data_IF_743109461027
#
_entry.id   IF_743109461027
#
_cell.length_a   1.000
_cell.length_b   1.000
_cell.length_c   1.000
_cell.angle_alpha   90.00
_cell.angle_beta   90.00
_cell.angle_gamma   90.00
#
_symmetry.space_group_name_H-M   'P 1'
#
loop_
_entity.id
_entity.type
_entity.pdbx_description
1 polymer ?
#
# COMPACT_ATOMS: atom_id res chain seq x y z
N UNK A 1 -5.48 31.43 -0.66
CA UNK A 1 -5.51 29.84 -0.15
C UNK A 1 -5.97 28.89 -1.77
N UNK A 2 -5.25 28.12 -2.80
CA UNK A 2 -5.93 27.78 -3.59
C UNK A 2 -6.66 26.61 -3.19
N UNK A 3 -8.21 26.72 -3.17
CA UNK A 3 -9.14 25.11 -2.27
C UNK A 3 -9.00 24.63 -3.11
N UNK A 4 -8.31 24.24 -4.80
CA UNK A 4 -8.70 23.25 -5.90
C UNK A 4 -8.10 21.61 -5.36
N UNK A 5 -6.93 22.40 -4.36
CA UNK A 5 -6.46 20.96 -3.82
C UNK A 5 -7.23 20.04 -2.65
N UNK A 6 -8.32 20.42 -2.21
CA UNK A 6 -9.05 19.90 -1.87
C UNK A 6 -10.46 19.30 -1.98
N UNK A 7 -10.24 19.32 -3.41
CA UNK A 7 -11.26 18.88 -4.29
C UNK A 7 -11.38 17.03 -4.43
N UNK A 8 -12.36 16.75 -4.09
CA UNK A 8 -12.42 15.33 -4.18
C UNK A 8 -12.24 14.35 -5.39
N UNK A 9 -11.18 13.93 -5.82
CA UNK A 9 -10.85 12.92 -7.06
C UNK A 9 -11.33 11.52 -6.77
N UNK A 10 -11.31 10.37 -7.90
CA UNK A 10 -11.07 9.35 -7.90
C UNK A 10 -9.92 8.70 -7.25
N UNK A 11 -10.17 7.96 -6.38
CA UNK A 11 -8.84 6.88 -5.88
C UNK A 11 -7.98 6.39 -6.96
N UNK A 12 -6.95 7.28 -7.35
CA UNK A 12 -5.96 6.48 -7.70
C UNK A 12 -5.63 4.65 -8.02
N UNK A 13 -5.88 4.36 -6.86
CA UNK A 13 -5.63 3.12 -6.32
C UNK A 13 -6.47 1.96 -7.06
N UNK A 14 -7.83 2.30 -6.96
CA UNK A 14 -8.84 1.74 -6.79
C UNK A 14 -10.16 1.88 -7.95
N UNK A 15 -9.26 3.59 -8.32
CA UNK A 15 -10.19 3.78 -9.80
C UNK A 15 -11.68 3.83 -9.49
N UNK A 16 -11.90 4.70 -8.24
CA UNK A 16 -13.61 4.77 -7.58
C UNK A 16 -14.17 3.50 -7.29
N UNK A 17 -13.80 2.20 -7.33
CA UNK A 17 -14.55 0.90 -6.50
C UNK A 17 -14.67 0.93 -5.11
N UNK A 18 -13.31 1.39 -4.30
CA UNK A 18 -13.25 1.54 -3.02
C UNK A 18 -12.95 -0.09 -2.80
N UNK A 19 -12.55 -0.68 -3.64
CA UNK A 19 -11.78 -2.20 -2.78
C UNK A 19 -10.16 -2.16 -3.43
N UNK A 20 -9.37 -3.12 -2.86
CA UNK A 20 -8.09 -3.59 -3.49
C UNK A 20 -7.96 -4.56 -3.00
N UNK A 21 -7.77 -6.02 -3.72
CA UNK A 21 -7.65 -6.91 -3.61
C UNK A 21 -8.45 -7.69 -2.57
N UNK A 22 -9.79 -7.46 -2.82
CA UNK A 22 -11.07 -7.89 -2.16
C UNK A 22 -10.78 -7.53 -0.69
N UNK A 23 -10.31 -6.72 -0.29
CA UNK A 23 -10.15 -5.71 1.21
C UNK A 23 -10.51 -4.09 0.63
N UNK A 24 -10.69 -3.87 1.77
CA UNK A 24 -11.07 -2.01 1.31
C UNK A 24 -9.84 -1.23 0.94
N UNK A 25 -10.10 -0.71 0.09
CA UNK A 25 -9.07 -0.10 -0.39
C UNK A 25 -7.80 0.70 0.45
N UNK A 26 -6.50 0.32 0.70
CA UNK A 26 -5.82 0.89 1.64
C UNK A 26 -5.14 2.37 1.04
N UNK A 27 -5.46 2.75 0.57
CA UNK A 27 -5.56 4.17 -0.03
C UNK A 27 -6.26 5.38 0.45
N UNK A 28 -7.23 4.66 0.30
CA UNK A 28 -8.77 5.66 0.35
C UNK A 28 -9.51 5.30 1.35
N UNK A 29 -9.42 4.27 2.15
CA UNK A 29 -9.51 3.54 3.23
C UNK A 29 -11.60 2.95 3.24
N UNK A 30 -11.63 2.61 1.55
CA UNK A 30 -13.43 2.33 0.87
C UNK A 30 -14.01 3.80 0.43
N UNK A 31 -13.30 4.69 1.10
CA UNK A 31 -14.11 5.89 0.83
C UNK A 31 -14.30 6.43 -1.20
N UNK A 32 -13.72 5.21 -1.84
CA UNK A 32 -13.74 5.46 -3.51
C UNK A 32 -12.98 6.76 -3.98
N UNK A 33 -13.08 7.59 -2.96
CA UNK A 33 -12.27 8.89 -3.39
C UNK A 33 -11.12 9.51 -2.40
N UNK A 34 -10.36 10.36 -3.15
CA UNK A 34 -9.31 11.00 -1.94
C UNK A 34 -9.34 13.02 -2.93
N UNK A 35 -9.05 13.18 -1.48
CA UNK A 35 -8.02 14.90 -2.19
C UNK A 35 -7.34 15.04 -3.40
N UNK A 36 -7.78 16.31 -4.21
CA UNK A 36 -6.95 16.22 -5.15
C UNK A 36 -5.26 16.46 -4.74
N UNK A 37 -4.87 16.85 -3.97
CA UNK A 37 -3.74 16.95 -3.51
C UNK A 37 -3.09 15.56 -2.78
N UNK A 38 -3.79 14.70 -2.40
CA UNK A 38 -3.60 13.36 -2.03
C UNK A 38 -3.22 12.79 -3.21
N UNK A 39 -4.11 12.39 -4.88
CA UNK A 39 -4.54 12.28 -5.68
C UNK A 39 -2.74 12.17 -6.34
N UNK A 40 -2.53 13.48 -6.40
CA UNK A 40 -1.00 13.99 -7.35
C UNK A 40 0.54 13.86 -6.19
N UNK A 41 -0.03 12.82 -4.88
CA UNK A 41 1.13 12.23 -4.60
C UNK A 41 1.27 10.80 -4.57
N UNK A 42 0.12 10.46 -4.89
CA UNK A 42 0.17 9.01 -5.06
C UNK A 42 1.31 8.17 -5.88
N UNK A 43 1.54 7.07 -4.94
CA UNK A 43 3.08 6.62 -5.83
C UNK A 43 2.51 4.64 -5.78
N UNK A 44 1.41 4.32 -7.11
CA UNK A 44 1.53 2.78 -6.98
C UNK A 44 2.65 1.98 -6.17
N UNK A 45 4.15 1.98 -6.61
CA UNK A 45 4.43 1.37 -5.96
C UNK A 45 4.66 1.17 -4.78
N UNK A 46 3.75 1.82 -3.71
CA UNK A 46 3.43 1.58 -2.44
C UNK A 46 2.45 0.48 -2.22
N UNK A 47 1.84 0.08 -2.82
CA UNK A 47 1.13 -0.55 -3.08
C UNK A 47 0.77 -1.97 -3.73
N UNK A 48 1.68 -1.65 -4.57
CA UNK A 48 2.53 -3.50 -5.27
C UNK A 48 3.04 -4.30 -4.15
N UNK A 49 2.82 -5.65 -4.74
CA UNK A 49 3.40 -6.86 -3.59
C UNK A 49 5.03 -6.51 -4.30
N UNK A 50 5.90 -6.51 -3.37
CA UNK A 50 7.53 -6.53 -3.69
C UNK A 50 8.02 -7.67 -2.66
N UNK A 51 9.23 -8.50 -2.57
CA UNK A 51 10.03 -9.02 -1.92
C UNK A 51 10.12 -8.42 -0.60
N UNK A 52 9.62 -9.65 0.62
CA UNK A 52 9.78 -8.80 2.18
C UNK A 52 11.61 -8.92 1.83
N UNK A 53 11.84 -7.49 2.57
CA UNK A 53 13.24 -7.16 2.57
C UNK A 53 13.57 -8.33 3.70
N UNK A 54 13.50 -8.27 4.95
CA UNK A 54 13.13 -9.47 6.17
C UNK A 54 13.93 -10.66 5.63
N UNK A 55 12.75 -11.61 5.10
CA UNK A 55 13.08 -12.46 4.59
C UNK A 55 14.03 -12.60 3.41
N UNK A 56 14.13 -11.77 2.72
CA UNK A 56 14.45 -11.78 1.38
C UNK A 56 13.64 -12.84 -0.20
N UNK A 57 11.75 -12.29 0.02
CA UNK A 57 11.29 -13.60 -0.53
C UNK A 57 11.17 -14.91 -0.17
N UNK A 58 11.51 -15.38 0.93
CA UNK A 58 12.13 -16.48 1.58
C UNK A 58 10.42 -17.19 2.25
N UNK A 59 9.58 -15.93 2.57
CA UNK A 59 8.52 -16.53 3.92
C UNK A 59 8.47 -16.52 4.96
N UNK A 60 10.23 -16.96 5.50
CA UNK A 60 10.32 -17.77 6.61
C UNK A 60 11.57 -17.26 6.98
N UNK A 61 12.45 -17.32 8.48
CA UNK A 61 13.48 -16.96 9.08
C UNK A 61 13.91 -17.94 10.24
N UNK A 62 14.97 -19.17 9.72
CA UNK A 62 14.75 -20.54 10.14
C UNK A 62 14.11 -21.48 10.06
N UNK A 63 13.12 -21.50 11.55
CA UNK A 63 12.70 -22.94 11.08
C UNK A 63 11.15 -22.10 11.31
N UNK A 64 10.57 -20.55 11.53
CA UNK A 64 9.56 -20.05 11.56
C UNK A 64 9.13 -19.08 10.58
N UNK A 65 7.85 -18.88 10.44
CA UNK A 65 7.29 -17.76 9.34
C UNK A 65 8.09 -16.58 9.55
N UNK A 66 8.14 -15.47 8.95
CA UNK A 66 8.81 -14.36 8.45
C UNK A 66 7.91 -13.56 8.79
N UNK A 67 7.30 -13.22 10.42
CA UNK A 67 6.65 -12.79 10.87
C UNK A 67 5.93 -11.49 10.27
N UNK A 68 7.04 -10.48 9.59
CA UNK A 68 6.70 -8.98 8.93
C UNK A 68 5.48 -9.34 7.37
N UNK A 69 5.58 -10.92 6.47
CA UNK A 69 5.24 -10.93 5.64
C UNK A 69 4.09 -12.06 6.22
N UNK A 70 4.10 -12.32 7.13
CA UNK A 70 3.38 -13.99 7.43
C UNK A 70 3.10 -15.06 6.64
N UNK A 71 4.66 -15.26 6.35
CA UNK A 71 4.48 -16.34 5.13
C UNK A 71 4.87 -16.38 3.79
N UNK A 72 4.51 -15.08 3.58
CA UNK A 72 3.85 -15.10 2.26
C UNK A 72 5.40 -14.96 1.12
N UNK A 73 6.36 -14.21 1.93
CA UNK A 73 7.45 -13.56 1.37
C UNK A 73 7.35 -12.32 0.52
N UNK A 74 5.96 -12.10 0.43
CA UNK A 74 6.17 -10.77 -0.26
C UNK A 74 5.33 -9.28 0.77
N UNK A 75 5.72 -8.59 0.72
CA UNK A 75 4.64 -7.30 1.60
C UNK A 75 4.46 -6.28 0.61
N UNK A 76 3.69 -5.33 0.83
CA UNK A 76 2.74 -4.23 0.06
C UNK A 76 4.35 -3.07 0.26
N UNK A 77 4.64 -2.42 -0.67
CA UNK A 77 5.51 -1.22 -1.19
C UNK A 77 6.00 -0.37 -0.18
N UNK A 78 4.69 0.31 0.76
CA UNK A 78 4.84 0.67 1.71
C UNK A 78 5.04 0.16 3.25
N UNK A 79 5.17 -1.14 3.31
CA UNK A 79 5.45 -2.06 4.59
C UNK A 79 6.68 -1.96 4.23
N UNK A 80 7.34 -2.56 2.99
CA UNK A 80 8.67 -2.82 2.18
C UNK A 80 10.07 -2.07 2.83
N UNK A 81 9.44 -0.41 2.32
CA UNK A 81 10.10 0.80 3.22
C UNK A 81 10.28 0.69 4.10
N UNK A 82 9.06 0.85 4.85
CA UNK A 82 9.39 1.06 6.40
C UNK A 82 10.30 -0.08 7.20
N UNK A 83 10.14 -1.33 6.86
CA UNK A 83 11.37 -2.71 7.02
C UNK A 83 12.69 -2.34 6.78
N UNK A 84 12.81 -2.01 5.32
CA UNK A 84 14.36 -1.66 5.16
C UNK A 84 15.10 -0.43 6.07
N UNK A 85 14.30 0.65 6.40
CA UNK A 85 14.55 1.84 7.68
C UNK A 85 14.66 1.36 9.07
N UNK A 86 14.29 0.08 9.58
CA UNK A 86 13.76 -0.48 10.63
C UNK A 86 15.67 -1.20 10.77
#
# INVERSE_FOLDING_TARGET
>A
MDVSRFKPVECPLCEGTGEHNEEPCPYCGGEREVSSAYAVQFDKRMYELVQCPVCKGRGYNGDADCGPCEGSGEVPGHLAERLRDA
#
